data_IF_810997331137
#
_entry.id   IF_810997331137
#
_cell.length_a   1.000
_cell.length_b   1.000
_cell.length_c   1.000
_cell.angle_alpha   90.00
_cell.angle_beta   90.00
_cell.angle_gamma   90.00
#
_symmetry.space_group_name_H-M   'P 1'
#
loop_
_entity.id
_entity.type
_entity.pdbx_description
1 polymer ?
#
# COMPACT_ATOMS: atom_id res chain seq x y z
N UNK A 1 -43.62 -16.47 -58.51
CA UNK A 1 -44.15 -16.19 -57.11
C UNK A 1 -44.27 -17.57 -56.31
N UNK A 2 -43.83 -17.10 -55.43
CA UNK A 2 -43.16 -16.82 -53.79
C UNK A 2 -42.29 -17.69 -53.34
N UNK A 3 -40.72 -17.46 -53.55
CA UNK A 3 -39.70 -18.31 -52.53
C UNK A 3 -40.07 -17.69 -50.92
N UNK A 4 -39.34 -18.30 -49.76
CA UNK A 4 -39.53 -17.38 -48.69
C UNK A 4 -39.39 -18.57 -47.71
N UNK A 5 -38.12 -19.61 -47.32
CA UNK A 5 -37.11 -19.01 -46.57
C UNK A 5 -37.05 -19.31 -45.27
N UNK A 6 -36.81 -20.46 -45.02
CA UNK A 6 -36.95 -20.60 -43.39
C UNK A 6 -35.77 -19.70 -42.41
N UNK A 7 -35.84 -18.68 -41.30
CA UNK A 7 -34.98 -18.44 -40.65
C UNK A 7 -34.62 -19.60 -39.59
N UNK A 8 -32.86 -19.60 -39.43
CA UNK A 8 -32.54 -20.60 -37.95
C UNK A 8 -32.43 -19.04 -37.27
N UNK A 9 -33.09 -19.74 -36.11
CA UNK A 9 -32.77 -18.54 -34.72
C UNK A 9 -31.12 -19.02 -34.20
N UNK A 10 -30.31 -18.03 -34.87
CA UNK A 10 -28.94 -17.96 -34.31
C UNK A 10 -28.80 -17.65 -33.10
N UNK A 11 -28.85 -18.33 -31.74
CA UNK A 11 -28.31 -18.09 -30.31
C UNK A 11 -27.25 -17.77 -30.15
N UNK A 12 -26.49 -16.14 -30.04
CA UNK A 12 -25.31 -15.61 -30.06
C UNK A 12 -25.40 -15.91 -28.62
N UNK A 13 -24.70 -16.43 -28.23
CA UNK A 13 -24.12 -16.75 -26.60
C UNK A 13 -22.87 -15.71 -26.57
N UNK A 14 -23.16 -14.57 -25.81
CA UNK A 14 -22.80 -13.64 -25.17
C UNK A 14 -21.56 -14.14 -24.24
N UNK A 15 -20.67 -14.16 -24.50
CA UNK A 15 -19.84 -14.69 -23.33
C UNK A 15 -18.99 -13.29 -22.90
N UNK A 16 -19.66 -13.03 -21.98
CA UNK A 16 -19.18 -11.98 -21.10
C UNK A 16 -17.77 -12.34 -20.45
N UNK A 17 -16.40 -12.33 -20.89
CA UNK A 17 -15.14 -12.07 -20.11
C UNK A 17 -14.97 -11.13 -19.01
N UNK A 18 -15.74 -11.51 -17.88
CA UNK A 18 -14.86 -11.07 -16.92
C UNK A 18 -13.63 -10.51 -16.73
N UNK A 19 -13.07 -9.62 -17.03
CA UNK A 19 -11.62 -9.47 -16.45
C UNK A 19 -11.19 -9.50 -14.98
N UNK A 20 -10.96 -10.35 -14.21
CA UNK A 20 -10.37 -10.38 -13.29
C UNK A 20 -9.57 -9.73 -13.09
N UNK A 21 -9.74 -8.65 -13.08
CA UNK A 21 -8.11 -7.39 -12.58
C UNK A 21 -8.01 -8.09 -10.92
N UNK A 22 -6.86 -9.06 -11.06
CA UNK A 22 -5.81 -9.37 -9.68
C UNK A 22 -5.12 -7.64 -9.45
N UNK A 23 -5.73 -7.00 -8.61
CA UNK A 23 -4.90 -5.98 -8.36
C UNK A 23 -3.99 -6.25 -7.73
N UNK A 24 -3.01 -5.76 -8.52
CA UNK A 24 -1.35 -5.99 -8.16
C UNK A 24 -1.01 -5.84 -6.56
N UNK A 25 -0.54 -6.82 -5.75
CA UNK A 25 -0.13 -7.24 -4.84
C UNK A 25 0.40 -5.83 -3.85
N UNK A 26 -0.07 -5.32 -2.85
CA UNK A 26 0.19 -4.46 -2.46
C UNK A 26 1.66 -4.02 -2.01
N UNK A 27 2.55 -2.77 -2.61
CA UNK A 27 3.88 -3.04 -2.40
C UNK A 27 4.45 -2.80 -1.17
N UNK A 28 3.72 -1.89 -0.72
CA UNK A 28 4.12 -1.90 0.80
C UNK A 28 4.32 -2.99 1.34
N UNK A 29 3.83 -3.98 1.64
CA UNK A 29 3.76 -5.06 2.31
C UNK A 29 4.81 -5.71 2.46
N UNK A 30 5.47 -6.47 3.91
CA UNK A 30 6.36 -6.66 4.03
C UNK A 30 7.19 -6.00 5.99
N UNK A 31 8.37 -5.93 5.70
CA UNK A 31 9.10 -5.29 6.47
C UNK A 31 10.12 -4.22 6.06
N UNK A 32 9.76 -2.86 6.73
CA UNK A 32 10.83 -1.89 6.34
C UNK A 32 11.59 -1.39 6.87
N UNK A 33 13.04 -0.59 6.81
CA UNK A 33 13.91 -0.22 8.13
C UNK A 33 14.78 0.83 7.48
N UNK A 34 14.96 1.97 8.34
CA UNK A 34 16.01 2.80 8.42
C UNK A 34 16.72 2.59 9.54
N UNK A 35 18.04 3.05 9.10
CA UNK A 35 18.98 2.89 10.48
C UNK A 35 19.09 4.79 10.24
N UNK A 36 18.97 5.47 11.05
CA UNK A 36 19.47 6.87 11.77
C UNK A 36 20.42 6.94 12.49
N UNK A 37 21.84 7.09 12.62
CA UNK A 37 22.44 6.75 13.93
C UNK A 37 22.70 5.51 14.41
N UNK A 38 22.34 5.63 15.82
CA UNK A 38 22.02 4.95 16.72
C UNK A 38 20.70 4.25 16.95
N UNK A 39 19.27 4.93 15.92
CA UNK A 39 18.15 4.48 15.80
C UNK A 39 17.56 4.00 14.84
N UNK A 40 17.01 2.52 15.41
CA UNK A 40 16.79 1.84 14.15
C UNK A 40 14.76 1.76 14.09
N UNK A 41 14.61 2.25 12.86
CA UNK A 41 13.15 2.64 12.40
C UNK A 41 13.23 1.36 12.02
N UNK A 42 11.66 0.69 12.35
CA UNK A 42 11.40 -0.35 11.68
C UNK A 42 9.43 -0.55 11.46
N UNK A 43 9.20 -0.93 10.50
CA UNK A 43 7.77 -0.98 10.30
C UNK A 43 7.43 -2.23 9.22
N UNK A 44 6.52 -2.97 9.54
CA UNK A 44 5.89 -3.85 9.41
C UNK A 44 4.57 -3.92 9.26
N UNK A 45 4.00 -3.88 7.28
CA UNK A 45 2.92 -3.93 7.05
C UNK A 45 2.53 -5.26 6.73
N UNK A 46 1.55 -5.26 6.70
CA UNK A 46 0.48 -6.58 6.37
C UNK A 46 -0.42 -6.44 5.21
N UNK A 47 -0.42 -7.76 4.94
CA UNK A 47 -1.45 -7.53 3.92
C UNK A 47 -2.79 -7.45 4.27
N UNK A 48 -3.48 -7.61 5.48
CA UNK A 48 -5.00 -7.02 6.02
C UNK A 48 -5.41 -5.74 6.40
N UNK A 49 -4.09 -4.79 6.14
CA UNK A 49 -3.90 -3.46 5.74
C UNK A 49 -4.04 -2.67 7.09
N UNK A 50 -2.72 -3.56 8.09
CA UNK A 50 -2.62 -3.22 9.09
C UNK A 50 -1.16 -2.91 9.51
N UNK A 51 -0.62 -2.22 10.25
CA UNK A 51 0.97 -1.88 10.23
C UNK A 51 1.58 -1.77 11.68
N UNK A 52 2.86 -2.03 12.09
CA UNK A 52 3.55 -1.47 13.54
C UNK A 52 4.76 -1.03 12.95
N UNK A 53 5.18 -0.10 13.80
CA UNK A 53 6.32 0.85 13.91
C UNK A 53 6.49 0.35 15.62
N UNK A 54 8.59 0.63 15.18
CA UNK A 54 9.18 -0.44 15.93
C UNK A 54 9.99 0.96 16.12
N UNK A 55 10.86 1.28 17.44
CA UNK A 55 11.81 1.91 17.53
C UNK A 55 12.93 1.32 18.54
N UNK A 56 14.27 1.21 17.63
CA UNK A 56 15.12 0.21 18.37
C UNK A 56 14.63 -1.38 19.29
N UNK A 57 13.73 -1.67 18.23
CA UNK A 57 12.94 -3.43 18.64
C UNK A 57 11.97 -2.77 19.37
N UNK A 58 11.68 -1.81 20.07
CA UNK A 58 10.51 -1.60 21.18
C UNK A 58 8.88 -0.81 20.11
N UNK A 59 7.88 -1.85 20.28
CA UNK A 59 7.15 -1.04 19.72
C UNK A 59 6.66 0.20 19.65
N UNK A 60 5.90 1.21 19.05
CA UNK A 60 5.87 2.14 18.81
C UNK A 60 4.86 2.83 18.77
N UNK A 61 4.20 2.11 17.61
CA UNK A 61 2.82 2.69 17.03
C UNK A 61 2.50 1.39 16.31
N UNK A 62 1.30 1.22 16.26
CA UNK A 62 0.00 0.18 15.50
C UNK A 62 -1.07 1.00 15.14
N UNK A 63 -1.36 0.46 13.78
CA UNK A 63 -2.45 1.80 12.78
C UNK A 63 -2.56 0.40 11.70
N UNK A 64 -3.58 1.42 10.97
CA UNK A 64 -3.87 0.79 9.48
C UNK A 64 -3.81 1.43 8.66
N UNK A 65 -3.60 1.14 7.26
CA UNK A 65 -2.63 1.63 6.43
C UNK A 65 -3.70 1.04 4.80
N UNK A 66 -3.88 2.00 3.60
CA UNK A 66 -3.62 1.00 2.54
C UNK A 66 -2.91 1.77 1.68
N UNK A 67 -2.89 1.47 0.42
CA UNK A 67 -2.19 1.56 -0.75
C UNK A 67 -3.29 1.64 -2.23
N UNK A 68 -2.87 2.80 -2.83
CA UNK A 68 -4.26 2.85 -4.31
C UNK A 68 -2.55 3.44 -4.89
N UNK A 69 -2.46 3.00 -5.81
CA UNK A 69 -1.19 3.57 -6.96
C UNK A 69 -0.16 3.84 -6.33
N UNK A 70 0.25 5.08 -6.19
CA UNK A 70 1.48 5.48 -5.77
C UNK A 70 1.14 6.26 -4.16
N UNK A 71 -0.61 6.06 -4.01
CA UNK A 71 -0.96 6.65 -2.92
C UNK A 71 -1.23 6.06 -1.86
N UNK A 72 -0.50 6.08 -0.24
CA UNK A 72 -0.98 5.22 0.78
C UNK A 72 -0.99 6.60 2.12
N UNK A 73 -2.32 6.01 2.17
CA UNK A 73 -2.90 6.19 3.62
C UNK A 73 -2.84 5.35 4.67
N UNK A 74 -2.44 6.31 5.85
CA UNK A 74 -2.46 5.67 7.11
C UNK A 74 -3.24 6.35 8.38
N UNK A 75 -3.68 5.30 9.20
CA UNK A 75 -4.42 6.30 10.42
C UNK A 75 -3.38 5.15 11.48
N UNK A 76 -3.38 5.47 12.50
CA UNK A 76 -2.55 5.60 13.95
C UNK A 76 -3.26 6.10 15.19
N UNK A 77 -2.44 5.18 16.46
CA UNK A 77 -3.34 5.88 17.76
C UNK A 77 -2.04 6.61 18.26
N UNK A 78 -1.02 6.93 17.52
CA UNK A 78 0.30 7.77 18.28
C UNK A 78 0.02 9.02 18.49
N UNK A 79 -0.31 9.87 17.39
CA UNK A 79 -0.86 11.10 17.40
C UNK A 79 -2.25 11.31 18.02
N UNK A 80 -3.60 10.74 17.20
CA UNK A 80 -4.76 10.38 17.81
C UNK A 80 -5.29 9.84 16.82
N UNK A 81 -6.50 9.01 17.30
CA UNK A 81 -6.96 7.89 16.07
C UNK A 81 -7.73 8.13 15.17
N UNK A 82 -8.57 9.40 15.15
CA UNK A 82 -8.82 10.26 14.34
C UNK A 82 -7.90 11.07 13.08
N UNK A 83 -6.52 11.11 13.64
CA UNK A 83 -5.60 11.82 12.37
C UNK A 83 -5.41 10.50 10.90
N UNK A 84 -5.29 10.73 10.17
CA UNK A 84 -4.74 10.51 9.11
C UNK A 84 -3.77 11.35 8.34
N UNK A 85 -2.88 10.39 7.60
CA UNK A 85 -1.66 11.19 6.76
C UNK A 85 -1.75 9.83 5.68
N UNK A 86 -2.14 11.01 3.99
CA UNK A 86 -1.70 10.67 3.53
C UNK A 86 0.12 10.82 2.26
N UNK A 87 0.19 9.96 1.76
CA UNK A 87 1.34 10.44 1.10
C UNK A 87 1.67 9.51 -0.21
N UNK A 88 2.16 10.53 -1.15
CA UNK A 88 2.52 9.69 -2.49
C UNK A 88 3.92 9.07 -1.92
N UNK A 89 3.90 7.49 -2.25
CA UNK A 89 5.28 6.83 -2.76
C UNK A 89 6.21 6.73 -3.50
N UNK A 90 7.12 7.16 -3.35
CA UNK A 90 8.37 7.44 -4.20
C UNK A 90 9.43 6.28 -4.00
N UNK A 91 9.29 5.29 -5.26
CA UNK A 91 9.93 4.40 -5.07
C UNK A 91 11.36 4.55 -6.06
N UNK A 92 12.42 4.16 -5.49
CA UNK A 92 14.18 4.52 -6.07
C UNK A 92 14.38 3.12 -7.31
N UNK A 93 14.35 2.30 -6.23
CA UNK A 93 14.25 0.94 -6.52
C UNK A 93 12.99 0.41 -5.99
N UNK A 94 12.57 -0.96 -6.23
CA UNK A 94 11.59 -1.85 -5.48
C UNK A 94 11.81 -1.91 -4.14
N UNK A 95 13.10 -2.18 -3.29
CA UNK A 95 13.30 -2.04 -1.78
C UNK A 95 13.74 -0.90 -1.05
N UNK A 96 13.41 0.51 -1.94
CA UNK A 96 13.62 1.39 -1.28
C UNK A 96 12.75 2.47 -1.59
N UNK A 97 11.66 3.12 -0.34
CA UNK A 97 10.71 4.31 -0.65
C UNK A 97 10.71 5.12 -0.20
N UNK A 98 10.64 6.39 -0.51
CA UNK A 98 10.65 7.61 0.18
C UNK A 98 8.94 8.21 0.26
N UNK A 99 8.69 8.59 1.23
CA UNK A 99 6.93 9.17 1.45
C UNK A 99 7.28 10.87 0.88
N UNK A 100 6.38 11.28 0.44
CA UNK A 100 6.35 13.06 -0.02
C UNK A 100 4.66 13.11 0.95
N UNK A 101 4.56 14.08 1.33
CA UNK A 101 3.59 14.10 2.22
C UNK A 101 2.49 15.11 1.89
N UNK A 102 1.04 14.68 1.36
CA UNK A 102 0.09 15.06 0.49
C UNK A 102 -0.64 15.51 1.43
N UNK A 103 -0.76 15.31 2.60
CA UNK A 103 -2.31 15.66 3.60
C UNK A 103 -1.74 14.87 4.82
N UNK A 104 -1.55 15.43 6.27
CA UNK A 104 -1.10 14.57 7.48
C UNK A 104 -1.93 15.67 8.49
N UNK A 105 -2.50 15.42 9.56
CA UNK A 105 -3.01 16.56 10.04
C UNK A 105 -2.42 16.07 11.58
N UNK A 106 -1.67 14.90 11.64
CA UNK A 106 -0.70 14.99 12.76
C UNK A 106 1.02 15.49 12.39
N UNK A 107 0.83 16.46 13.44
CA UNK A 107 2.02 17.88 13.30
C UNK A 107 3.78 17.23 13.29
N UNK A 108 3.62 16.10 14.26
CA UNK A 108 5.00 15.24 14.32
C UNK A 108 5.71 14.43 13.24
N UNK A 109 4.45 14.03 12.75
CA UNK A 109 4.44 13.38 11.90
C UNK A 109 4.85 13.65 10.04
N UNK A 110 4.37 15.03 10.18
CA UNK A 110 3.93 15.80 8.65
C UNK A 110 6.01 16.51 9.05
N UNK A 111 6.59 16.63 9.99
CA UNK A 111 7.88 17.22 10.11
C UNK A 111 8.83 15.54 9.57
N UNK A 112 8.62 14.05 10.75
CA UNK A 112 8.99 13.26 10.26
C UNK A 112 8.94 12.31 9.14
N UNK A 113 8.08 12.39 8.71
CA UNK A 113 7.73 11.57 7.64
C UNK A 113 8.95 12.07 6.09
N UNK A 114 8.83 13.22 5.73
CA UNK A 114 9.55 13.79 4.38
C UNK A 114 10.70 13.12 4.45
N UNK A 115 11.44 13.09 6.14
CA UNK A 115 13.09 12.63 5.88
C UNK A 115 13.23 11.09 6.34
N UNK A 116 11.72 10.32 6.10
CA UNK A 116 12.35 9.00 5.89
C UNK A 116 12.85 8.28 4.76
N UNK A 117 13.36 7.40 4.59
CA UNK A 117 13.95 6.97 3.73
C UNK A 117 13.97 5.24 4.00
N UNK A 118 12.86 4.47 3.47
CA UNK A 118 13.10 3.22 3.90
C UNK A 118 13.49 2.00 3.26
N UNK A 119 14.26 1.13 3.32
CA UNK A 119 14.50 0.04 2.85
C UNK A 119 13.57 -1.40 3.32
N UNK A 120 13.78 -1.86 2.32
CA UNK A 120 13.28 -3.46 2.48
C UNK A 120 13.86 -4.60 3.07
N UNK A 121 13.54 -4.90 4.18
CA UNK A 121 14.30 -5.80 4.86
C UNK A 121 13.83 -7.52 4.37
N UNK A 122 14.89 -8.24 3.70
CA UNK A 122 14.63 -9.21 2.81
C UNK A 122 14.71 -10.15 4.22
N UNK A 123 14.11 -10.88 4.06
CA UNK A 123 14.45 -12.32 5.51
C UNK A 123 15.65 -12.71 5.18
N UNK A 124 16.87 -12.70 6.03
CA UNK A 124 18.12 -13.37 6.29
C UNK A 124 17.73 -15.06 5.92
N UNK A 125 17.75 -15.66 5.21
CA UNK A 125 17.44 -17.28 4.95
C UNK A 125 18.54 -17.60 6.38
N UNK A 126 17.82 -18.36 6.92
CA UNK A 126 18.42 -18.85 8.12
C UNK A 126 19.34 -20.08 7.49
#
# INVERSE_FOLDING_TARGET
MKEGFTLPVGFIGLLVLSSFAIDPPNPMVGRWQQQIERVTLRFNFRPDGTYDGFVNGKSYLTGRYYVHQDTMGVTDGKCNPAYFGIYRLKFSVPDSVRFITILDTCRDRRETVPTLALGRVTPVKP
#
